data_IF_389329687749
#
_entry.id   IF_389329687749
#
_cell.length_a   1.000
_cell.length_b   1.000
_cell.length_c   1.000
_cell.angle_alpha   90.00
_cell.angle_beta   90.00
_cell.angle_gamma   90.00
#
_symmetry.space_group_name_H-M   'P 1'
#
loop_
_entity.id
_entity.type
_entity.pdbx_description
1 polymer ?
#
# COMPACT_ATOMS: atom_id res chain seq x y z
N UNK A 1 -16.05 22.62 13.61
CA UNK A 1 -16.07 22.01 12.64
C UNK A 1 -14.44 21.19 12.30
N UNK A 2 -14.69 20.27 11.33
CA UNK A 2 -13.54 19.45 10.90
C UNK A 2 -13.32 19.64 9.14
N UNK A 3 -12.03 19.63 9.37
CA UNK A 3 -11.26 19.87 7.90
C UNK A 3 -10.58 18.88 7.56
N UNK A 4 -10.65 17.84 6.01
CA UNK A 4 -9.75 17.24 5.71
C UNK A 4 -8.84 18.07 4.63
N UNK A 5 -7.45 18.10 4.74
CA UNK A 5 -6.72 18.06 3.99
C UNK A 5 -6.21 17.21 2.87
N UNK A 6 -5.88 17.34 1.40
CA UNK A 6 -5.09 16.30 0.92
C UNK A 6 -3.22 16.45 1.07
N UNK A 7 -3.06 15.55 0.99
CA UNK A 7 -1.44 15.39 1.24
C UNK A 7 -0.20 16.35 0.54
N UNK A 8 -1.20 16.70 -0.38
CA UNK A 8 -0.68 18.21 -1.37
C UNK A 8 -0.53 19.44 -0.61
N UNK A 9 -1.38 19.43 0.28
CA UNK A 9 -1.80 20.64 0.98
C UNK A 9 -0.79 20.63 2.09
N UNK A 10 -0.36 19.62 2.51
CA UNK A 10 0.66 19.61 3.52
C UNK A 10 2.18 20.04 2.90
N UNK A 11 2.09 19.36 1.96
CA UNK A 11 3.47 19.50 0.82
C UNK A 11 3.86 21.15 0.61
N UNK A 12 2.88 21.89 0.58
CA UNK A 12 2.21 23.34 0.00
C UNK A 12 2.92 24.23 1.16
N UNK A 13 2.52 23.76 2.50
CA UNK A 13 2.94 24.42 3.49
C UNK A 13 3.68 24.09 4.22
N UNK A 14 4.82 23.06 3.79
CA UNK A 14 6.07 22.75 4.39
C UNK A 14 7.17 23.50 3.44
N UNK A 15 7.73 24.47 4.12
CA UNK A 15 8.68 25.77 4.36
C UNK A 15 9.89 24.93 3.20
N UNK A 16 10.54 23.94 3.50
CA UNK A 16 11.60 23.28 2.70
C UNK A 16 11.16 22.72 1.48
N UNK A 17 9.68 22.45 1.19
CA UNK A 17 9.79 21.93 0.28
C UNK A 17 9.38 22.56 -1.65
N UNK A 18 9.86 22.26 -2.62
CA UNK A 18 10.11 22.93 -3.87
C UNK A 18 8.18 24.01 -4.02
N UNK A 19 7.34 22.35 -3.45
CA UNK A 19 6.10 23.55 -3.92
C UNK A 19 5.52 24.23 -2.72
N UNK A 20 6.47 25.17 -2.13
CA UNK A 20 5.73 25.88 -0.98
C UNK A 20 5.11 26.93 -1.10
N UNK A 21 3.92 27.33 -0.83
CA UNK A 21 3.18 28.38 -0.97
C UNK A 21 2.73 29.44 0.41
N UNK A 22 3.21 30.35 0.49
CA UNK A 22 3.10 31.16 1.75
C UNK A 22 1.42 31.42 2.04
N UNK A 23 0.31 31.40 1.07
CA UNK A 23 -0.69 31.78 1.28
C UNK A 23 -1.69 30.35 1.88
N UNK A 24 -1.60 29.50 1.67
CA UNK A 24 -1.43 28.18 1.53
C UNK A 24 -1.09 28.18 3.59
N UNK A 25 0.67 27.99 3.48
CA UNK A 25 0.34 28.21 5.06
C UNK A 25 0.21 29.11 5.95
N UNK A 26 -0.24 30.19 5.90
CA UNK A 26 -0.79 31.31 6.64
C UNK A 26 -2.15 30.58 6.70
N UNK A 27 -2.83 30.06 6.15
CA UNK A 27 -4.01 29.60 6.14
C UNK A 27 -4.37 28.75 6.97
N UNK A 28 -3.48 27.86 6.72
CA UNK A 28 -3.44 26.03 7.94
C UNK A 28 -3.09 27.28 9.39
N UNK A 29 -2.21 27.82 9.21
CA UNK A 29 -2.09 28.42 10.71
C UNK A 29 -3.16 29.15 11.05
N UNK A 30 -3.87 29.88 10.59
CA UNK A 30 -5.01 30.94 11.52
C UNK A 30 -6.24 29.41 11.33
N UNK A 31 -6.24 28.84 10.45
CA UNK A 31 -7.45 27.68 10.92
C UNK A 31 -6.85 26.55 12.04
N UNK A 32 -5.65 26.30 12.23
CA UNK A 32 -5.20 25.35 12.81
C UNK A 32 -5.70 25.33 14.51
N UNK A 33 -6.03 26.70 14.98
CA UNK A 33 -6.50 26.97 16.11
C UNK A 33 -8.12 26.98 16.49
N UNK A 34 -8.81 27.03 15.95
CA UNK A 34 -10.54 26.99 15.06
C UNK A 34 -10.69 25.74 14.95
N UNK A 35 -10.01 24.74 14.20
CA UNK A 35 -10.82 23.58 13.48
C UNK A 35 -9.68 22.32 14.08
N UNK A 36 -10.62 20.90 13.78
CA UNK A 36 -9.88 19.91 14.08
C UNK A 36 -9.82 19.49 12.50
N UNK A 37 -8.18 19.16 12.33
CA UNK A 37 -7.38 18.67 11.15
C UNK A 37 -7.73 17.05 11.16
N UNK A 38 -8.40 16.37 10.17
CA UNK A 38 -7.99 14.64 10.38
C UNK A 38 -7.12 14.29 8.87
N UNK A 39 -6.57 13.18 9.48
CA UNK A 39 -6.10 12.50 8.37
C UNK A 39 -6.59 11.12 7.99
N UNK A 40 -5.87 10.34 6.85
CA UNK A 40 -6.36 8.91 6.75
C UNK A 40 -5.44 8.31 6.00
N UNK A 41 -5.90 6.41 5.97
CA UNK A 41 -4.70 5.74 5.31
C UNK A 41 -4.41 6.21 4.07
N UNK A 42 -4.98 7.22 3.38
CA UNK A 42 -4.75 7.20 1.76
C UNK A 42 -3.49 8.27 2.02
N UNK A 43 -3.59 9.09 3.14
CA UNK A 43 -1.96 10.04 3.46
C UNK A 43 -1.05 8.81 3.55
N UNK A 44 -1.08 7.91 4.73
CA UNK A 44 0.15 7.01 4.79
C UNK A 44 0.37 6.46 3.55
N UNK A 45 -0.63 5.38 2.67
CA UNK A 45 0.01 4.92 1.29
C UNK A 45 0.51 5.96 0.43
N UNK A 46 0.46 7.17 0.40
CA UNK A 46 1.10 8.76 -0.71
C UNK A 46 2.72 8.56 -0.03
N UNK A 47 2.78 8.60 1.07
CA UNK A 47 4.22 8.48 1.87
C UNK A 47 4.80 7.18 1.60
N UNK A 48 4.49 6.00 1.56
CA UNK A 48 4.98 4.59 0.95
C UNK A 48 6.10 4.86 -0.24
N UNK A 49 6.32 5.33 -1.33
CA UNK A 49 6.86 5.21 -1.94
C UNK A 49 8.26 6.79 -1.52
N UNK A 50 7.55 7.30 -0.79
CA UNK A 50 9.05 8.81 -0.38
C UNK A 50 10.08 8.21 0.08
N UNK A 51 11.22 8.50 -0.07
CA UNK A 51 12.43 8.57 0.47
C UNK A 51 12.00 8.75 2.26
N UNK A 52 12.77 7.97 3.14
CA UNK A 52 12.64 7.71 4.24
C UNK A 52 12.56 9.46 5.21
N UNK A 53 13.67 10.04 4.66
CA UNK A 53 14.28 10.98 5.41
C UNK A 53 12.69 12.31 4.99
N UNK A 54 12.51 12.16 3.73
CA UNK A 54 11.40 13.12 3.34
C UNK A 54 9.78 12.34 4.12
N UNK A 55 9.55 11.09 4.08
CA UNK A 55 8.63 10.88 4.84
C UNK A 55 8.65 10.94 6.06
N UNK A 56 9.83 10.53 7.30
CA UNK A 56 9.50 11.82 8.40
C UNK A 56 9.24 12.87 8.10
N UNK A 57 10.10 13.58 7.55
CA UNK A 57 9.86 15.08 8.03
C UNK A 57 8.07 15.45 7.45
N UNK A 58 7.59 14.84 6.63
CA UNK A 58 6.10 15.20 6.45
C UNK A 58 5.24 14.50 7.21
N UNK A 59 5.17 13.46 8.22
CA UNK A 59 4.61 12.48 8.98
C UNK A 59 4.77 13.97 10.26
N UNK A 60 5.80 14.14 10.47
CA UNK A 60 6.20 15.50 11.36
C UNK A 60 5.39 16.47 11.12
N UNK A 61 5.38 17.29 9.85
CA UNK A 61 4.40 18.27 9.40
C UNK A 61 2.94 17.89 9.80
N UNK A 62 2.44 16.85 9.33
CA UNK A 62 1.22 16.32 9.17
C UNK A 62 0.61 16.59 11.13
N UNK A 63 1.39 15.93 11.95
CA UNK A 63 1.47 15.87 12.94
C UNK A 63 1.00 17.00 14.01
N UNK A 64 1.85 18.26 13.31
CA UNK A 64 1.52 19.45 13.93
C UNK A 64 0.24 19.94 13.41
N UNK A 65 -0.44 19.33 12.43
CA UNK A 65 -2.36 19.91 12.23
C UNK A 65 -2.81 19.10 12.92
N UNK A 66 -2.85 17.22 12.27
CA UNK A 66 -3.49 16.79 12.27
C UNK A 66 -3.16 16.04 13.78
N UNK A 67 -2.56 15.94 14.82
CA UNK A 67 -2.34 15.79 15.70
C UNK A 67 -2.14 13.78 15.81
N UNK A 68 -3.57 13.59 16.39
CA UNK A 68 -3.73 12.16 16.69
C UNK A 68 -5.46 11.82 15.85
N UNK A 69 -6.24 13.02 15.16
CA UNK A 69 -7.25 12.55 14.58
C UNK A 69 -7.41 11.84 13.27
N UNK A 70 -7.21 10.30 13.68
CA UNK A 70 -7.20 9.48 12.97
C UNK A 70 -8.57 8.90 12.24
N UNK A 71 -8.96 8.83 10.51
CA UNK A 71 -9.66 8.13 10.69
C UNK A 71 -9.63 6.82 9.27
N UNK A 72 -10.19 5.90 9.44
CA UNK A 72 -10.20 4.68 8.74
C UNK A 72 -11.05 4.05 7.97
N UNK A 73 -11.16 3.89 7.09
CA UNK A 73 -12.69 2.91 6.80
C UNK A 73 -12.81 1.51 6.88
N UNK A 74 -13.68 1.14 7.67
CA UNK A 74 -13.84 -0.83 7.49
C UNK A 74 -14.50 -1.13 6.35
N UNK A 75 -13.36 -1.81 5.52
CA UNK A 75 -13.92 -2.20 4.01
C UNK A 75 -14.76 -3.34 4.50
N UNK A 76 -14.89 -3.92 4.73
CA UNK A 76 -16.10 -4.93 5.47
C UNK A 76 -17.35 -4.78 5.67
N UNK A 77 -17.44 -3.96 6.88
CA UNK A 77 -18.61 -2.85 7.57
C UNK A 77 -19.46 -1.81 6.67
N UNK A 78 -18.15 -1.88 5.95
CA UNK A 78 -18.04 0.12 5.12
C UNK A 78 -18.42 1.30 5.97
N UNK A 79 -18.09 0.90 7.28
CA UNK A 79 -18.04 2.14 8.30
C UNK A 79 -17.18 3.04 8.10
N UNK A 80 -17.14 4.18 8.32
CA UNK A 80 -15.78 5.30 8.64
C UNK A 80 -15.91 4.78 10.25
N UNK A 81 -14.28 4.70 10.96
CA UNK A 81 -14.10 4.53 12.63
C UNK A 81 -12.76 5.96 12.35
N UNK A 82 -13.10 6.39 13.38
CA UNK A 82 -12.31 7.43 13.84
C UNK A 82 -11.58 7.40 15.18
N UNK A 83 -10.13 7.81 15.14
CA UNK A 83 -9.27 6.71 15.69
C UNK A 83 -8.44 7.75 16.57
N UNK A 84 -7.80 7.13 17.69
CA UNK A 84 -6.89 8.25 18.10
C UNK A 84 -5.02 7.61 17.92
N UNK A 85 -4.41 8.30 16.87
CA UNK A 85 -3.36 7.62 16.51
C UNK A 85 -2.55 8.54 15.56
N UNK A 86 -1.34 8.94 15.91
CA UNK A 86 -0.80 10.02 15.45
C UNK A 86 -0.03 9.54 13.84
N UNK A 87 0.38 10.72 13.04
CA UNK A 87 0.57 9.86 11.43
C UNK A 87 1.17 8.94 11.91
N UNK A 88 2.55 9.59 12.49
CA UNK A 88 4.15 8.37 12.55
C UNK A 88 3.44 6.93 13.49
N UNK A 89 2.61 7.62 14.25
CA UNK A 89 2.07 6.44 15.12
C UNK A 89 1.18 5.13 13.81
N UNK A 90 0.57 5.55 12.98
CA UNK A 90 -0.38 5.06 12.21
C UNK A 90 0.05 4.46 11.02
N UNK A 91 1.45 5.14 10.50
CA UNK A 91 2.38 4.61 9.67
C UNK A 91 2.80 3.65 10.50
N UNK A 92 3.75 3.47 11.04
CA UNK A 92 4.29 2.68 11.99
C UNK A 92 4.03 1.46 12.36
N UNK A 93 2.42 1.46 12.73
CA UNK A 93 1.92 0.15 12.86
C UNK A 93 1.27 -0.36 11.53
N UNK A 94 1.67 -0.07 10.47
CA UNK A 94 1.49 -0.51 9.15
C UNK A 94 2.62 -0.97 8.80
N UNK A 95 2.58 -2.50 8.19
CA UNK A 95 3.13 -2.97 7.14
C UNK A 95 3.06 -2.96 5.75
N UNK A 96 3.36 -1.70 5.27
CA UNK A 96 3.27 -1.29 3.67
C UNK A 96 3.68 -2.02 3.21
N UNK A 97 4.97 -3.10 3.51
CA UNK A 97 5.42 -3.90 2.10
C UNK A 97 5.33 -5.50 2.50
N UNK A 98 4.29 -5.72 3.49
CA UNK A 98 3.63 -6.93 3.61
C UNK A 98 3.44 -7.30 2.39
N UNK A 99 2.41 -6.92 1.80
CA UNK A 99 1.67 -7.11 0.26
C UNK A 99 3.14 -7.55 -0.38
N UNK A 100 3.97 -6.54 -0.51
CA UNK A 100 4.96 -6.74 -1.62
C UNK A 100 6.03 -7.88 -1.43
N UNK A 101 6.20 -8.06 -0.01
CA UNK A 101 6.70 -9.22 0.49
C UNK A 101 6.08 -10.53 0.21
N UNK A 102 4.96 -10.35 0.47
CA UNK A 102 3.92 -11.92 0.01
C UNK A 102 4.03 -12.02 -1.33
N UNK A 103 3.86 -10.88 -2.36
CA UNK A 103 3.75 -11.74 -3.36
C UNK A 103 5.29 -11.92 -3.99
N UNK A 104 6.33 -11.39 -3.16
CA UNK A 104 7.64 -12.05 -3.86
C UNK A 104 8.23 -13.05 -3.33
N UNK A 105 7.67 -13.87 -2.37
CA UNK A 105 7.62 -15.03 -1.42
C UNK A 105 6.33 -15.29 -0.33
N UNK A 106 5.15 -15.70 -1.04
CA UNK A 106 4.26 -15.83 -0.58
C UNK A 106 4.47 -17.03 0.38
N UNK A 107 5.38 -18.01 0.41
CA UNK A 107 5.72 -19.02 1.21
C UNK A 107 6.16 -18.67 2.71
N UNK A 108 7.27 -18.20 2.21
CA UNK A 108 8.05 -17.52 3.23
C UNK A 108 7.42 -16.46 4.11
N UNK A 109 6.91 -15.27 3.64
CA UNK A 109 5.93 -14.53 4.23
C UNK A 109 4.98 -15.48 5.21
N UNK A 110 4.08 -16.71 4.89
CA UNK A 110 3.16 -17.41 5.25
C UNK A 110 3.74 -18.37 6.71
N UNK A 111 4.87 -18.69 6.12
CA UNK A 111 5.94 -19.80 7.13
C UNK A 111 6.27 -18.87 8.51
N UNK A 112 6.72 -17.69 8.34
CA UNK A 112 7.04 -16.35 9.31
C UNK A 112 5.51 -16.52 10.28
N UNK A 113 4.38 -16.62 9.98
CA UNK A 113 3.02 -16.55 10.76
C UNK A 113 3.26 -17.96 11.54
N UNK A 114 3.58 -18.87 11.35
CA UNK A 114 3.49 -20.49 11.90
C UNK A 114 4.82 -20.58 12.31
N UNK A 115 5.80 -19.90 12.75
CA UNK A 115 6.79 -19.55 13.32
C UNK A 115 6.56 -19.35 15.27
N UNK A 116 5.95 -20.31 16.03
CA UNK A 116 5.27 -20.91 16.87
C UNK A 116 5.59 -22.22 17.19
N UNK A 117 5.84 -22.69 18.37
CA UNK A 117 5.76 -24.15 19.12
C UNK A 117 4.61 -24.66 18.47
N UNK A 118 4.85 -25.67 17.76
CA UNK A 118 3.65 -26.44 17.26
C UNK A 118 3.22 -26.41 15.61
N UNK A 119 3.67 -25.09 15.46
CA UNK A 119 3.34 -24.30 14.36
C UNK A 119 3.93 -24.83 12.78
N UNK A 120 5.06 -25.76 12.76
CA UNK A 120 5.59 -26.45 12.12
C UNK A 120 4.68 -27.11 10.79
N UNK A 121 3.76 -27.90 11.16
CA UNK A 121 2.70 -28.70 10.50
C UNK A 121 2.15 -27.61 9.81
N UNK A 122 1.81 -26.98 10.73
CA UNK A 122 0.38 -25.66 9.37
C UNK A 122 1.84 -24.89 8.56
N UNK A 123 2.81 -24.58 8.80
CA UNK A 123 4.00 -24.06 7.59
C UNK A 123 4.24 -25.45 6.33
N UNK A 124 4.24 -26.56 6.65
CA UNK A 124 4.58 -27.27 5.79
C UNK A 124 3.32 -27.77 5.01
N UNK A 125 1.97 -27.91 5.74
CA UNK A 125 0.83 -28.24 4.95
C UNK A 125 0.34 -26.35 3.93
N UNK A 126 0.63 -25.06 4.41
CA UNK A 126 0.77 -24.50 3.42
C UNK A 126 1.75 -24.52 2.18
N UNK A 127 3.24 -24.64 2.53
CA UNK A 127 4.00 -25.17 0.98
C UNK A 127 3.19 -25.99 0.75
N UNK A 128 2.83 -27.12 1.24
CA UNK A 128 2.53 -28.18 -0.11
C UNK A 128 1.32 -27.16 -0.67
N UNK A 129 0.11 -26.65 0.09
CA UNK A 129 -0.88 -25.86 -1.42
C UNK A 129 0.07 -25.08 -2.08
N UNK A 130 1.03 -24.29 -1.81
CA UNK A 130 1.33 -23.73 -2.73
C UNK A 130 2.11 -24.15 -3.92
N UNK A 131 2.71 -25.19 -3.42
CA UNK A 131 3.24 -26.07 -4.66
C UNK A 131 2.10 -27.12 -5.28
N UNK A 132 1.00 -26.88 -5.24
CA UNK A 132 0.02 -27.94 -5.81
C UNK A 132 0.31 -27.17 -7.56
N UNK A 133 -0.02 -28.21 -8.28
CA UNK A 133 -0.07 -27.92 -9.98
C UNK A 133 -1.64 -26.98 -10.10
N UNK A 134 -1.70 -25.86 -10.52
CA UNK A 134 -2.84 -24.98 -11.31
C UNK A 134 -3.45 -25.85 -12.12
N UNK A 135 -2.31 -26.21 -13.21
CA UNK A 135 -2.67 -26.79 -14.71
C UNK A 135 -2.10 -27.80 -15.10
N UNK A 136 -2.96 -28.87 -15.46
CA UNK A 136 -2.16 -30.05 -15.55
C UNK A 136 -1.26 -30.03 -17.24
N UNK A 137 -0.31 -29.57 -17.11
CA UNK A 137 1.11 -29.64 -18.04
C UNK A 137 1.33 -29.15 -19.16
N UNK A 138 0.20 -28.57 -19.54
CA UNK A 138 -0.12 -28.32 -21.00
C UNK A 138 0.09 -26.67 -20.63
N UNK A 139 1.49 -26.17 -22.10
CA UNK A 139 1.45 -24.88 -21.66
C UNK A 139 0.88 -23.96 -22.58
N UNK A 140 0.40 -22.69 -21.81
CA UNK A 140 -0.56 -21.97 -21.94
C UNK A 140 -0.58 -21.95 -23.63
N UNK A 141 -1.39 -21.88 -24.56
CA UNK A 141 -0.86 -21.81 -25.84
C UNK A 141 -1.60 -20.10 -25.91
N UNK A 142 -0.57 -19.47 -26.10
CA UNK A 142 -0.90 -17.89 -26.54
C UNK A 142 -1.58 -17.74 -28.16
N UNK A 143 -1.65 -18.49 -28.49
CA UNK A 143 -1.79 -18.47 -30.12
C UNK A 143 -3.35 -18.34 -30.19
N UNK A 144 -4.04 -18.88 -28.80
CA UNK A 144 -5.39 -19.10 -28.80
C UNK A 144 -6.45 -17.93 -28.70
N UNK A 145 -5.07 -16.83 -28.17
CA UNK A 145 -6.33 -15.95 -27.47
C UNK A 145 -6.20 -14.60 -28.11
N UNK A 146 -7.45 -14.38 -28.29
CA UNK A 146 -7.63 -12.58 -28.74
C UNK A 146 -6.07 -11.77 -28.49
N UNK A 147 -5.50 -11.01 -29.83
CA UNK A 147 -4.19 -10.71 -29.76
C UNK A 147 -4.32 -9.07 -28.42
N UNK A 148 -5.10 -8.28 -27.49
CA UNK A 148 -5.08 -7.99 -26.56
C UNK A 148 -4.61 -8.84 -25.45
N UNK A 149 -4.59 -9.74 -25.32
CA UNK A 149 -4.54 -10.74 -24.14
C UNK A 149 -3.49 -11.47 -23.67
N UNK A 150 -2.56 -11.83 -25.52
CA UNK A 150 -1.15 -11.94 -25.64
C UNK A 150 -0.45 -11.63 -24.72
N UNK A 151 0.01 -10.32 -24.55
CA UNK A 151 0.94 -9.65 -24.03
C UNK A 151 0.80 -10.46 -22.15
N UNK A 152 -0.43 -10.13 -21.65
CA UNK A 152 -1.06 -10.49 -20.38
C UNK A 152 -0.65 -11.84 -19.97
N UNK A 153 -0.56 -12.86 -20.73
CA UNK A 153 -0.66 -14.32 -20.81
C UNK A 153 0.52 -14.70 -21.12
N UNK A 154 1.32 -13.81 -22.14
CA UNK A 154 2.85 -14.22 -22.03
C UNK A 154 3.50 -14.66 -20.68
N UNK A 155 2.87 -13.26 -19.70
CA UNK A 155 3.82 -13.60 -18.34
C UNK A 155 3.50 -14.55 -17.40
N UNK A 156 1.99 -15.73 -17.54
CA UNK A 156 1.87 -16.40 -17.37
C UNK A 156 2.72 -18.16 -17.33
N UNK A 157 3.64 -17.42 -18.96
CA UNK A 157 4.06 -18.48 -19.42
C UNK A 157 5.19 -18.78 -18.23
N UNK A 158 5.23 -20.13 -17.91
CA UNK A 158 5.67 -21.09 -17.11
C UNK A 158 5.47 -21.17 -15.80
N UNK A 159 4.35 -20.89 -15.59
CA UNK A 159 3.89 -20.88 -14.10
C UNK A 159 3.05 -22.52 -14.25
N UNK A 160 3.50 -22.97 -12.70
CA UNK A 160 3.24 -24.49 -12.98
C UNK A 160 2.41 -24.82 -11.38
N UNK A 161 2.63 -24.33 -10.56
CA UNK A 161 2.11 -24.13 -9.17
C UNK A 161 1.62 -22.60 -8.46
N UNK A 162 1.02 -22.71 -7.59
CA UNK A 162 0.31 -21.41 -6.90
C UNK A 162 1.03 -20.39 -6.65
N UNK A 163 2.12 -20.61 -6.14
CA UNK A 163 3.19 -20.03 -5.46
C UNK A 163 4.17 -19.44 -7.05
N UNK A 164 4.16 -20.01 -8.07
CA UNK A 164 4.71 -19.00 -9.45
C UNK A 164 3.90 -18.46 -10.04
N UNK A 165 1.72 -18.26 -9.49
CA UNK A 165 1.16 -17.71 -10.08
C UNK A 165 1.51 -16.35 -9.05
N UNK A 166 1.22 -16.43 -8.10
CA UNK A 166 1.38 -15.37 -6.81
C UNK A 166 2.35 -14.42 -7.49
N UNK A 167 3.39 -14.74 -7.23
CA UNK A 167 5.06 -14.23 -7.70
C UNK A 167 4.94 -13.25 -9.26
N UNK A 168 3.99 -14.01 -10.03
CA UNK A 168 3.97 -13.27 -11.18
C UNK A 168 3.08 -12.59 -11.36
N UNK A 169 1.90 -12.18 -10.30
CA UNK A 169 0.98 -11.28 -10.24
C UNK A 169 1.59 -10.07 -9.35
N UNK A 170 2.65 -10.06 -8.82
CA UNK A 170 3.87 -8.83 -8.60
C UNK A 170 4.05 -8.18 -9.56
N UNK A 171 4.57 -8.78 -10.70
CA UNK A 171 4.77 -8.02 -12.19
C UNK A 171 4.16 -7.49 -12.86
N UNK A 172 2.37 -7.85 -12.63
CA UNK A 172 1.35 -7.31 -13.15
C UNK A 172 1.07 -5.63 -12.18
N UNK A 173 1.25 -6.16 -10.91
CA UNK A 173 1.06 -4.86 -10.23
C UNK A 173 2.20 -3.67 -10.23
N UNK A 174 3.35 -3.90 -10.69
CA UNK A 174 4.35 -3.08 -11.43
C UNK A 174 3.92 -2.76 -12.28
N UNK A 175 3.48 -3.44 -13.53
CA UNK A 175 3.38 -2.56 -14.43
C UNK A 175 2.15 -1.93 -14.53
N UNK A 176 1.39 -1.86 -13.93
CA UNK A 176 -0.36 -1.04 -13.81
C UNK A 176 0.35 0.37 -13.13
N UNK A 177 1.33 0.03 -12.27
CA UNK A 177 2.08 1.31 -11.40
C UNK A 177 2.56 1.95 -12.57
N UNK A 178 3.25 1.35 -13.23
CA UNK A 178 3.91 2.22 -14.08
C UNK A 178 3.67 2.49 -15.43
N UNK A 179 2.30 2.06 -15.77
CA UNK A 179 1.43 2.70 -17.08
C UNK A 179 1.16 3.83 -16.74
N UNK A 180 1.01 4.31 -15.42
CA UNK A 180 -0.29 4.91 -14.37
C UNK A 180 0.63 6.31 -14.70
N UNK A 181 0.56 6.41 -16.13
CA UNK A 181 -0.03 8.13 -16.54
C UNK A 181 -0.80 8.81 -16.34
N UNK A 182 -0.63 9.04 -14.87
CA UNK A 182 -1.86 9.79 -14.43
C UNK A 182 -1.23 11.50 -15.14
N UNK A 183 -2.11 11.05 -16.16
CA UNK A 183 -2.32 12.94 -16.62
C UNK A 183 -3.86 13.20 -15.73
N UNK A 184 -3.17 13.94 -14.84
CA UNK A 184 -4.43 15.01 -14.42
C UNK A 184 -3.66 16.21 -13.66
#
# INVERSE_FOLDING_TARGET
>A
MRIYCDSNVFRKAKRTSKQFNQAVYNTLEALNEHFVFLFSEAHLADLTKSQEDYRKEDLILMERYVKNNYFCRDHIKKEIQILLATPTEAYDSKDFQASDEFLENPYDSVSKIFDFEGGEEYGNLFKSIFDLPIFPANDINVETVQPEHRELLEQFKGVRTINDALKKLQGLGQMLDSDSVFNY
#
